data_IF_449466370879
#
_entry.id   IF_449466370879
#
_cell.length_a   1.000
_cell.length_b   1.000
_cell.length_c   1.000
_cell.angle_alpha   90.00
_cell.angle_beta   90.00
_cell.angle_gamma   90.00
#
_symmetry.space_group_name_H-M   'P 1'
#
loop_
_entity.id
_entity.type
_entity.pdbx_description
1 polymer ?
#
# COMPACT_ATOMS: atom_id res chain seq x y z
N UNK A 1 22.43 76.93 16.65
CA UNK A 1 21.44 75.82 16.94
C UNK A 1 21.49 74.69 16.46
N UNK A 2 22.80 73.29 16.11
CA UNK A 2 22.21 72.22 15.33
C UNK A 2 22.91 71.11 16.42
N UNK A 3 21.39 70.91 17.02
CA UNK A 3 21.99 69.09 17.42
C UNK A 3 20.72 68.35 17.54
N UNK A 4 19.81 68.31 17.04
CA UNK A 4 18.23 67.91 16.89
C UNK A 4 18.18 67.15 16.05
N UNK A 5 18.52 67.19 14.95
CA UNK A 5 18.91 66.58 13.62
C UNK A 5 19.18 65.27 13.30
N UNK A 6 20.07 65.20 14.04
CA UNK A 6 21.42 63.63 13.66
C UNK A 6 21.03 62.68 14.35
N UNK A 7 19.72 62.63 15.49
CA UNK A 7 19.26 61.22 16.07
C UNK A 7 18.10 60.78 15.23
N UNK A 8 17.16 61.29 14.50
CA UNK A 8 16.09 61.04 13.72
C UNK A 8 16.83 60.43 12.30
N UNK A 9 17.90 60.34 11.91
CA UNK A 9 18.63 60.15 10.71
C UNK A 9 19.47 58.55 10.70
N UNK A 10 19.76 58.52 12.17
CA UNK A 10 20.01 57.10 12.04
C UNK A 10 19.44 56.12 12.99
N UNK A 11 17.74 56.82 13.32
CA UNK A 11 16.86 55.79 13.67
C UNK A 11 16.13 55.07 12.88
N UNK A 12 16.12 56.12 11.69
CA UNK A 12 15.41 55.36 9.97
C UNK A 12 16.30 54.66 9.53
N UNK A 13 17.61 54.26 9.49
CA UNK A 13 18.30 53.51 8.90
C UNK A 13 18.45 52.24 9.26
N UNK A 14 18.43 52.13 11.18
CA UNK A 14 18.37 50.97 11.74
C UNK A 14 16.92 49.76 11.39
N UNK A 15 15.97 50.57 11.12
CA UNK A 15 14.47 50.35 10.72
C UNK A 15 14.67 49.63 9.14
N UNK A 16 15.23 50.38 8.01
CA UNK A 16 14.72 49.84 6.54
C UNK A 16 16.05 48.67 6.53
N UNK A 17 17.16 48.21 7.51
CA UNK A 17 17.64 46.92 7.24
C UNK A 17 17.18 45.78 7.84
N UNK A 18 16.05 45.61 8.08
CA UNK A 18 15.66 44.78 8.88
C UNK A 18 14.87 43.17 8.18
N UNK A 19 15.28 43.30 6.63
CA UNK A 19 15.09 42.12 6.33
C UNK A 19 16.05 40.64 6.35
N UNK A 20 17.54 41.51 6.93
CA UNK A 20 18.66 40.97 6.44
C UNK A 20 18.54 39.56 7.63
N UNK A 21 18.02 39.93 8.83
CA UNK A 21 18.31 38.61 9.98
C UNK A 21 17.21 37.66 10.06
N UNK A 22 17.20 37.64 8.92
CA UNK A 22 16.12 36.43 8.82
C UNK A 22 17.17 35.03 9.14
N UNK A 23 17.06 33.85 10.44
CA UNK A 23 17.75 32.91 10.55
C UNK A 23 17.05 31.79 9.41
N UNK A 24 17.17 31.26 8.66
CA UNK A 24 17.04 29.88 7.98
C UNK A 24 16.29 29.62 8.56
N UNK A 25 14.95 28.56 8.07
CA UNK A 25 14.27 27.52 8.97
C UNK A 25 14.78 26.07 8.94
N UNK A 26 14.90 25.63 9.55
CA UNK A 26 15.69 23.89 10.16
C UNK A 26 14.97 24.02 8.25
N UNK A 27 13.86 23.69 7.56
CA UNK A 27 13.48 23.33 6.73
C UNK A 27 14.46 23.80 5.30
N UNK A 28 14.55 25.46 5.60
CA UNK A 28 15.13 25.83 4.74
C UNK A 28 16.73 25.46 4.14
N UNK A 29 17.46 25.58 5.76
CA UNK A 29 18.53 24.66 5.75
C UNK A 29 18.60 23.37 5.52
N UNK A 30 17.63 22.51 5.61
CA UNK A 30 17.60 21.01 5.16
C UNK A 30 17.13 20.87 3.88
N UNK A 31 16.68 21.74 3.18
CA UNK A 31 16.67 22.08 1.48
C UNK A 31 18.40 22.24 0.82
N UNK A 32 18.51 23.34 1.36
CA UNK A 32 20.09 24.01 1.01
C UNK A 32 21.28 22.61 1.39
N UNK A 33 21.15 21.77 1.71
CA UNK A 33 21.95 20.54 2.47
C UNK A 33 21.66 19.40 1.58
N UNK A 34 20.20 19.25 1.17
CA UNK A 34 19.95 18.42 -0.18
C UNK A 34 20.29 18.71 -1.21
N UNK A 35 20.17 19.63 -1.47
CA UNK A 35 20.65 20.05 -2.83
C UNK A 35 22.71 20.01 -3.16
N UNK A 36 23.23 20.18 -1.78
CA UNK A 36 24.27 19.96 -1.47
C UNK A 36 24.43 18.41 -1.53
N UNK A 37 23.65 17.11 -1.94
CA UNK A 37 23.82 16.12 -1.64
C UNK A 37 24.32 15.68 -0.34
N UNK A 38 23.55 16.66 1.08
CA UNK A 38 24.51 15.56 2.22
C UNK A 38 23.56 15.62 3.05
N UNK A 39 22.89 14.39 2.55
CA UNK A 39 21.12 13.91 2.81
C UNK A 39 21.18 13.22 4.02
N UNK A 40 22.64 13.07 4.48
CA UNK A 40 22.56 12.63 6.72
C UNK A 40 22.19 13.85 7.21
N UNK A 41 22.70 15.55 6.69
CA UNK A 41 23.01 15.90 7.59
C UNK A 41 21.22 16.97 7.26
N UNK A 42 20.97 16.87 6.14
CA UNK A 42 19.63 17.79 5.30
C UNK A 42 18.64 16.92 6.19
N UNK A 43 18.55 15.29 6.29
CA UNK A 43 17.84 14.09 7.15
C UNK A 43 17.58 14.95 8.96
N UNK A 44 18.46 14.99 9.33
CA UNK A 44 18.64 15.79 10.97
C UNK A 44 17.91 17.18 10.62
N UNK A 45 18.28 18.12 9.89
CA UNK A 45 17.38 19.66 9.87
C UNK A 45 15.92 19.31 9.21
N UNK A 46 15.38 18.42 8.39
CA UNK A 46 14.27 17.72 7.96
C UNK A 46 13.39 17.03 9.40
N UNK A 47 14.32 16.16 10.23
CA UNK A 47 13.87 15.86 11.33
C UNK A 47 13.40 16.63 12.10
N UNK A 48 14.47 17.82 12.55
CA UNK A 48 14.06 19.27 13.68
C UNK A 48 12.29 19.69 13.07
N UNK A 49 12.61 19.90 11.69
CA UNK A 49 11.52 20.70 11.42
C UNK A 49 10.07 19.55 11.31
N UNK A 50 10.23 18.34 10.78
CA UNK A 50 9.12 17.58 11.33
C UNK A 50 8.55 17.25 13.11
N UNK A 51 9.66 17.16 13.67
CA UNK A 51 9.32 17.60 15.09
C UNK A 51 8.34 18.65 15.41
N UNK A 52 8.49 19.61 14.56
CA UNK A 52 7.37 20.97 15.11
C UNK A 52 6.00 21.45 14.11
N UNK A 53 6.12 20.01 12.94
CA UNK A 53 5.66 20.70 11.92
C UNK A 53 5.31 18.95 11.55
N UNK A 54 4.56 17.79 11.76
CA UNK A 54 4.54 16.56 12.44
C UNK A 54 3.27 16.14 11.03
N UNK A 55 2.49 17.31 10.67
CA UNK A 55 1.72 17.11 9.22
C UNK A 55 2.38 17.40 8.32
N UNK A 56 3.12 17.93 8.25
CA UNK A 56 4.25 18.63 6.50
C UNK A 56 4.44 17.53 6.11
N UNK A 57 4.02 17.14 4.95
CA UNK A 57 3.77 16.48 3.84
C UNK A 57 5.20 16.59 2.77
N UNK A 58 5.52 17.98 2.80
CA UNK A 58 6.67 18.24 2.06
C UNK A 58 7.96 17.75 2.83
N UNK A 59 8.10 18.14 3.99
CA UNK A 59 9.19 17.50 4.78
C UNK A 59 9.09 15.91 4.74
N UNK A 60 8.56 15.54 5.09
CA UNK A 60 8.27 13.96 5.09
C UNK A 60 8.65 13.14 3.49
N UNK A 61 8.27 13.94 2.57
CA UNK A 61 8.97 13.27 1.37
C UNK A 61 10.51 14.08 1.35
N UNK A 62 10.84 14.83 1.51
CA UNK A 62 12.24 15.14 1.54
C UNK A 62 13.11 14.14 2.74
N UNK A 63 12.59 13.50 4.02
CA UNK A 63 12.80 12.55 4.37
C UNK A 63 12.71 11.33 4.13
N UNK A 64 12.25 11.02 3.62
CA UNK A 64 11.95 9.38 2.43
C UNK A 64 12.36 9.16 1.76
N UNK A 65 13.57 10.37 0.90
CA UNK A 65 14.00 10.79 0.03
C UNK A 65 15.33 10.44 0.06
N UNK A 66 15.73 11.25 1.44
CA UNK A 66 16.82 11.45 2.42
C UNK A 66 17.25 9.73 2.99
N UNK A 67 16.43 8.89 3.71
CA UNK A 67 16.71 7.79 4.12
C UNK A 67 16.92 6.60 3.17
N UNK A 68 15.92 7.10 2.05
CA UNK A 68 15.57 5.60 0.71
C UNK A 68 17.39 6.18 0.67
N UNK A 69 17.78 7.33 0.02
CA UNK A 69 19.17 7.34 -0.52
C UNK A 69 20.56 6.95 1.01
N UNK A 70 20.09 7.44 1.58
CA UNK A 70 20.90 6.69 2.77
C UNK A 70 21.08 4.92 3.53
N UNK A 71 19.85 4.17 2.46
CA UNK A 71 19.36 2.78 3.06
C UNK A 71 18.94 2.71 4.26
N UNK A 72 18.59 3.48 4.72
CA UNK A 72 18.01 3.38 6.05
C UNK A 72 16.52 3.14 6.20
N UNK A 73 16.25 2.21 5.90
CA UNK A 73 14.96 1.32 5.44
C UNK A 73 13.99 1.22 6.50
N UNK A 74 14.63 1.41 7.80
CA UNK A 74 13.91 1.06 9.04
C UNK A 74 13.17 3.05 9.25
N UNK A 75 13.74 3.89 8.79
CA UNK A 75 13.29 4.98 9.33
C UNK A 75 12.59 5.73 8.07
N UNK A 76 12.91 4.92 6.66
CA UNK A 76 12.10 5.02 5.58
C UNK A 76 10.53 4.41 5.40
N UNK A 77 10.34 3.78 6.35
CA UNK A 77 9.36 2.67 6.27
C UNK A 77 8.37 3.44 7.46
N UNK A 78 9.24 3.99 8.34
CA UNK A 78 8.63 4.87 9.20
C UNK A 78 7.33 6.08 8.76
N UNK A 79 8.81 6.53 7.76
CA UNK A 79 8.06 7.89 7.54
C UNK A 79 6.62 7.84 6.39
N UNK A 80 7.16 6.42 5.52
CA UNK A 80 6.04 5.86 4.11
C UNK A 80 4.97 5.73 5.07
N UNK A 81 5.09 4.61 6.28
CA UNK A 81 3.53 4.58 7.03
C UNK A 81 2.86 5.82 7.36
N UNK A 82 4.21 7.22 8.04
CA UNK A 82 3.11 8.38 8.32
C UNK A 82 2.47 9.31 6.94
N UNK A 83 3.02 8.87 5.54
CA UNK A 83 2.48 9.44 4.68
C UNK A 83 1.21 8.97 4.49
N UNK A 84 1.20 7.81 4.34
CA UNK A 84 -0.20 6.54 3.96
C UNK A 84 -1.14 7.17 5.16
N UNK A 85 -0.90 7.06 6.79
CA UNK A 85 -1.78 8.09 7.40
C UNK A 85 -2.35 8.73 7.50
N UNK A 86 -1.17 9.92 6.64
CA UNK A 86 -1.79 11.32 6.28
C UNK A 86 -2.80 11.18 4.96
N UNK A 87 -3.18 9.72 4.17
CA UNK A 87 -4.11 10.08 3.11
C UNK A 87 -3.50 10.02 2.01
N UNK A 88 -2.37 10.44 1.80
CA UNK A 88 -1.50 10.74 0.42
C UNK A 88 -1.50 9.95 -0.52
N UNK A 89 -2.13 10.11 -1.29
CA UNK A 89 -2.36 9.38 -2.68
C UNK A 89 -1.57 9.51 -3.71
N UNK A 90 -0.58 8.66 -3.23
CA UNK A 90 1.18 8.60 -4.36
C UNK A 90 1.33 7.22 -4.26
N UNK A 91 1.04 6.72 -5.71
CA UNK A 91 1.18 5.27 -5.86
C UNK A 91 2.51 4.34 -5.25
N UNK A 92 3.39 5.45 -5.38
CA UNK A 92 5.43 5.22 -4.96
C UNK A 92 5.16 4.75 -3.51
N UNK A 93 4.84 5.82 -2.80
CA UNK A 93 4.26 5.34 -1.22
C UNK A 93 3.73 3.88 -0.74
N UNK A 94 2.65 3.33 -1.57
CA UNK A 94 2.35 2.17 -1.40
C UNK A 94 3.06 0.85 -2.30
N UNK A 95 3.72 1.19 -3.46
CA UNK A 95 4.73 0.18 -3.89
C UNK A 95 5.19 0.29 -2.88
N UNK A 96 6.18 1.30 -2.29
CA UNK A 96 7.31 0.81 -1.56
C UNK A 96 7.03 0.17 -0.17
N UNK A 97 5.86 0.68 0.42
CA UNK A 97 4.96 -0.12 1.85
C UNK A 97 4.58 -1.59 1.36
N UNK A 98 3.99 -1.94 0.09
CA UNK A 98 4.23 -3.49 -0.60
C UNK A 98 5.06 -4.29 -0.41
N UNK A 99 6.50 -3.60 -0.72
CA UNK A 99 7.36 -4.20 -0.95
C UNK A 99 8.39 -4.21 0.58
N UNK A 100 8.06 -3.29 1.38
CA UNK A 100 8.16 -3.53 2.75
C UNK A 100 7.84 -4.64 3.55
N UNK A 101 6.41 -4.35 3.54
CA UNK A 101 5.50 -5.18 4.15
C UNK A 101 5.81 -6.71 3.57
N UNK A 102 5.61 -6.99 2.76
CA UNK A 102 6.42 -8.14 2.28
C UNK A 102 7.39 -8.92 2.38
N UNK A 103 8.65 -8.33 1.85
CA UNK A 103 9.83 -8.47 2.22
C UNK A 103 9.78 -9.13 4.26
N UNK A 104 9.35 -8.01 4.83
CA UNK A 104 9.26 -7.64 6.74
C UNK A 104 8.46 -8.91 7.50
N UNK A 105 7.77 -9.67 6.18
CA UNK A 105 6.70 -10.69 7.04
C UNK A 105 5.34 -9.94 7.18
N UNK A 106 5.59 -8.60 7.30
CA UNK A 106 4.66 -7.81 8.25
C UNK A 106 3.25 -8.20 6.87
N UNK A 107 2.41 -9.52 7.44
CA UNK A 107 1.60 -9.60 6.54
C UNK A 107 -0.26 -8.73 6.59
N UNK A 108 -0.11 -8.86 7.80
CA UNK A 108 -1.43 -8.02 8.46
C UNK A 108 -1.64 -6.70 7.73
N UNK A 109 0.16 -6.13 8.00
CA UNK A 109 -0.08 -4.63 7.41
C UNK A 109 -0.35 -4.49 5.69
N UNK A 110 0.00 -5.62 5.31
CA UNK A 110 0.04 -5.78 3.82
C UNK A 110 -1.37 -5.54 3.45
N UNK A 111 -2.05 -6.51 3.98
CA UNK A 111 -3.70 -6.61 3.64
C UNK A 111 -4.74 -5.67 4.16
N UNK A 112 -4.11 -5.11 5.32
CA UNK A 112 -4.58 -3.69 5.61
C UNK A 112 -4.76 -2.81 4.66
N UNK A 113 -3.26 -2.94 4.44
CA UNK A 113 -3.27 -1.51 3.48
C UNK A 113 -4.06 -2.03 2.14
N UNK A 114 -3.60 -3.32 1.82
CA UNK A 114 -4.97 -3.81 0.25
C UNK A 114 -5.94 -3.17 -0.15
N UNK A 115 -6.82 -3.90 1.30
CA UNK A 115 -7.87 -3.40 1.47
C UNK A 115 -8.74 -2.27 1.24
N UNK A 116 -7.88 -1.20 2.36
CA UNK A 116 -7.84 0.04 2.20
C UNK A 116 -7.75 1.05 1.33
N UNK A 117 -6.78 0.92 0.18
CA UNK A 117 -6.36 1.56 -0.76
C UNK A 117 -6.87 2.48 -1.43
N UNK A 118 -6.95 3.45 -2.00
CA UNK A 118 -7.44 4.24 -2.86
C UNK A 118 -7.42 3.71 -4.01
N UNK A 119 -8.65 4.51 -5.11
CA UNK A 119 -8.39 3.14 -6.60
C UNK A 119 -7.24 3.80 -7.43
N UNK A 120 -6.69 5.13 -7.37
CA UNK A 120 -5.19 5.51 -7.84
C UNK A 120 -4.43 4.68 -7.41
N UNK A 121 -3.81 3.97 -6.22
CA UNK A 121 -3.13 3.88 -5.72
C UNK A 121 -3.31 2.04 -5.75
N UNK A 122 -4.76 1.50 -5.81
CA UNK A 122 -4.81 0.04 -6.31
C UNK A 122 -4.46 -0.28 -7.92
N UNK A 123 -4.71 0.57 -8.33
CA UNK A 123 -4.36 0.08 -10.04
C UNK A 123 -2.80 0.37 -10.16
N UNK A 124 -1.87 1.23 -9.07
CA UNK A 124 -0.48 1.04 -9.76
C UNK A 124 -0.02 -0.15 -9.11
N UNK A 125 -0.96 -0.67 -7.53
CA UNK A 125 -0.07 -2.19 -7.09
C UNK A 125 -0.60 -3.01 -8.09
N UNK A 126 -1.76 -3.39 -8.46
CA UNK A 126 -2.46 -4.43 -9.78
C UNK A 126 -1.54 -4.50 -11.16
N UNK A 127 -0.87 -3.14 -11.36
CA UNK A 127 0.68 -3.19 -12.71
C UNK A 127 1.60 -3.44 -12.09
N UNK A 128 2.15 -3.51 -11.41
CA UNK A 128 3.21 -3.68 -10.62
C UNK A 128 3.30 -5.15 -10.32
N UNK A 129 2.55 -5.13 -9.50
CA UNK A 129 2.38 -6.62 -8.64
C UNK A 129 1.56 -7.73 -9.24
N UNK A 130 2.25 -8.90 -9.55
CA UNK A 130 1.25 -10.09 -9.79
C UNK A 130 0.63 -10.66 -8.75
N UNK A 131 -0.52 -11.26 -8.63
CA UNK A 131 -1.33 -12.17 -7.71
C UNK A 131 -0.54 -13.90 -7.90
N UNK A 132 0.69 -13.81 -6.98
CA UNK A 132 0.96 -15.32 -6.94
C UNK A 132 0.61 -16.04 -5.76
N UNK A 133 0.41 -17.23 -6.10
CA UNK A 133 -0.18 -18.22 -4.75
C UNK A 133 0.45 -18.17 -3.59
N UNK A 134 1.76 -17.83 -3.28
CA UNK A 134 2.61 -17.27 -2.41
C UNK A 134 2.00 -15.60 -1.89
N UNK A 135 1.67 -14.68 -2.97
CA UNK A 135 1.34 -13.61 -2.37
C UNK A 135 -0.30 -13.96 -1.82
N UNK A 136 -1.48 -14.61 -2.40
CA UNK A 136 -2.77 -14.90 -2.09
C UNK A 136 -2.59 -15.63 -0.45
N UNK A 137 -1.40 -16.35 -0.53
CA UNK A 137 -1.44 -17.18 1.08
C UNK A 137 -0.66 -16.13 1.73
N UNK A 138 -0.03 -15.11 1.62
CA UNK A 138 0.45 -14.11 2.57
C UNK A 138 -1.00 -13.22 2.60
N UNK A 139 -1.67 -12.74 1.54
CA UNK A 139 -2.61 -12.06 1.95
C UNK A 139 -4.18 -12.70 3.19
N UNK A 140 -3.79 -14.26 2.89
CA UNK A 140 -5.25 -15.05 4.30
C UNK A 140 -4.23 -15.11 5.29
N UNK A 141 -2.89 -15.14 5.51
CA UNK A 141 -2.41 -14.89 6.73
C UNK A 141 -2.36 -13.68 7.45
N UNK A 142 -2.44 -12.60 6.76
CA UNK A 142 -2.59 -11.22 7.24
C UNK A 142 -4.65 -10.89 7.49
N UNK A 143 -5.06 -11.61 6.98
CA UNK A 143 -6.58 -11.71 7.03
C UNK A 143 -6.85 -12.13 8.47
N UNK A 144 -6.20 -13.51 8.25
CA UNK A 144 -6.05 -14.38 9.90
C UNK A 144 -5.31 -13.68 11.04
N UNK A 145 -4.43 -12.69 10.63
CA UNK A 145 -3.67 -12.24 12.07
C UNK A 145 -2.51 -13.30 13.09
N UNK A 146 -2.51 -14.09 11.58
CA UNK A 146 -1.73 -15.18 12.34
C UNK A 146 0.15 -15.12 11.99
N UNK A 147 0.45 -15.55 13.13
CA UNK A 147 2.16 -14.94 12.99
C UNK A 147 2.46 -16.17 12.66
N UNK A 148 2.67 -16.29 11.06
CA UNK A 148 3.21 -17.64 10.76
C UNK A 148 4.56 -17.43 9.96
N UNK A 149 5.11 -18.78 9.90
CA UNK A 149 6.69 -18.73 9.64
C UNK A 149 6.77 -18.73 7.77
N UNK A 150 5.65 -19.67 7.34
CA UNK A 150 5.66 -20.20 6.03
C UNK A 150 4.07 -20.08 5.69
N UNK A 151 3.59 -18.58 5.05
CA UNK A 151 2.56 -18.61 4.90
C UNK A 151 1.45 -19.32 3.81
N UNK A 152 2.43 -20.03 2.86
CA UNK A 152 2.18 -21.06 2.11
C UNK A 152 1.35 -22.41 2.34
N UNK A 153 2.27 -22.89 3.51
CA UNK A 153 2.55 -24.04 4.22
C UNK A 153 1.18 -23.90 5.19
N UNK A 154 0.77 -22.55 5.93
CA UNK A 154 -0.39 -22.55 6.76
C UNK A 154 -1.48 -22.54 5.93
N UNK A 155 -1.69 -21.47 4.67
CA UNK A 155 -2.91 -21.51 3.75
C UNK A 155 -3.27 -22.88 3.25
N UNK A 156 -1.89 -23.65 2.96
CA UNK A 156 -2.10 -25.23 2.64
C UNK A 156 -2.97 -25.89 4.13
N UNK A 157 -2.36 -25.87 5.28
CA UNK A 157 -2.98 -26.57 6.05
C UNK A 157 -4.55 -26.36 6.47
N UNK A 158 -4.60 -24.81 6.39
CA UNK A 158 -5.97 -24.70 6.71
C UNK A 158 -6.58 -24.97 5.93
N UNK A 159 -6.25 -25.12 4.39
CA UNK A 159 -7.30 -25.99 3.27
C UNK A 159 -7.71 -24.73 2.33
N UNK A 160 -7.17 -23.18 2.63
CA UNK A 160 -7.46 -22.35 1.93
C UNK A 160 -6.70 -22.58 0.51
N UNK A 161 -5.61 -23.47 0.26
CA UNK A 161 -4.96 -23.54 -1.03
C UNK A 161 -4.74 -24.78 -1.38
N UNK A 162 -5.13 -25.66 -2.21
CA UNK A 162 -4.89 -27.09 -2.70
C UNK A 162 -3.39 -27.06 -2.91
N UNK A 163 -3.16 -28.11 -2.19
CA UNK A 163 -1.63 -28.69 -3.27
C UNK A 163 -1.41 -30.10 -4.39
N UNK A 164 -0.49 -29.45 -5.00
CA UNK A 164 -0.64 -30.28 -6.66
C UNK A 164 -0.42 -32.20 -5.72
N UNK A 165 -0.93 -32.67 -7.05
CA UNK A 165 -0.83 -34.04 -6.99
C UNK A 165 0.81 -34.37 -6.74
N UNK A 166 1.90 -34.14 -7.35
CA UNK A 166 3.17 -34.13 -7.33
C UNK A 166 3.57 -33.48 -5.39
N UNK A 167 2.57 -32.81 -4.76
CA UNK A 167 3.44 -32.41 -3.74
C UNK A 167 3.80 -31.32 -3.63
N UNK A 168 3.75 -30.76 -4.90
CA UNK A 168 4.28 -29.01 -4.80
C UNK A 168 3.45 -28.25 -4.44
N UNK A 169 3.50 -27.27 -3.74
CA UNK A 169 3.13 -25.63 -3.61
C UNK A 169 2.93 -24.77 -4.74
N UNK A 170 3.93 -24.92 -5.58
CA UNK A 170 4.21 -23.74 -7.06
C UNK A 170 3.61 -22.08 -6.80
N UNK A 171 4.04 -21.87 -5.30
CA UNK A 171 4.38 -20.97 -4.66
C UNK A 171 4.39 -19.36 -5.55
N UNK A 172 5.30 -19.37 -6.47
CA UNK A 172 5.52 -18.55 -7.96
C UNK A 172 4.51 -18.87 -8.89
N UNK A 173 3.53 -19.40 -8.99
CA UNK A 173 2.90 -19.65 -10.03
C UNK A 173 1.86 -18.32 -9.96
N UNK A 174 1.40 -18.04 -10.50
CA UNK A 174 0.52 -16.36 -11.16
C UNK A 174 -1.16 -16.96 -11.21
N UNK A 175 -1.93 -16.45 -10.37
CA UNK A 175 -3.09 -16.75 -10.12
C UNK A 175 -4.05 -16.22 -11.55
N UNK A 176 -4.52 -16.90 -11.88
CA UNK A 176 -5.96 -15.81 -13.26
C UNK A 176 -6.89 -15.62 -12.51
N UNK A 177 -7.71 -14.81 -13.28
CA UNK A 177 -9.22 -14.55 -12.78
C UNK A 177 -10.01 -16.25 -12.50
N UNK A 178 -9.88 -16.95 -13.78
CA UNK A 178 -10.71 -18.13 -13.22
C UNK A 178 -9.73 -18.99 -12.07
N UNK A 179 -8.84 -18.85 -11.97
CA UNK A 179 -8.21 -19.91 -10.86
C UNK A 179 -8.60 -19.23 -9.10
N UNK A 180 -8.54 -18.03 -9.52
CA UNK A 180 -8.94 -17.10 -7.99
C UNK A 180 -10.27 -17.52 -8.00
N UNK A 181 -11.02 -17.71 -8.81
CA UNK A 181 -12.52 -17.78 -8.86
C UNK A 181 -12.79 -19.29 -7.94
N UNK A 182 -12.16 -20.47 -8.74
CA UNK A 182 -12.34 -21.72 -7.89
C UNK A 182 -11.36 -21.56 -6.67
N UNK A 183 -10.15 -21.07 -6.18
CA UNK A 183 -10.13 -20.93 -5.08
C UNK A 183 -11.11 -20.72 -4.01
N UNK A 184 -11.72 -19.13 -4.49
CA UNK A 184 -12.83 -18.58 -3.83
C UNK A 184 -13.63 -19.19 -3.11
N UNK A 185 -14.19 -20.07 -4.68
CA UNK A 185 -15.81 -20.71 -4.26
C UNK A 185 -15.56 -22.26 -3.68
N UNK A 186 -14.10 -22.48 -3.48
CA UNK A 186 -13.99 -23.97 -2.59
C UNK A 186 -13.98 -23.73 -0.96
N UNK A 187 -14.16 -22.34 -0.62
CA UNK A 187 -14.01 -21.79 0.69
C UNK A 187 -15.92 -21.30 1.28
N UNK A 188 -16.18 -21.40 0.56
CA UNK A 188 -17.74 -20.96 0.67
C UNK A 188 -18.80 -22.52 0.47
N UNK A 189 -19.69 -22.35 1.54
CA UNK A 189 -20.93 -23.62 1.01
C UNK A 189 -20.95 -23.36 -0.19
N UNK A 190 -21.84 -24.44 -0.88
CA UNK A 190 -22.50 -24.16 -2.26
C UNK A 190 -24.55 -23.90 -1.99
N UNK A 191 -23.99 -22.38 -2.50
CA UNK A 191 -25.42 -21.94 -2.49
C UNK A 191 -26.05 -21.63 -3.86
N UNK A 192 -26.83 -22.15 -4.49
CA UNK A 192 -27.85 -21.45 -5.71
C UNK A 192 -27.87 -19.95 -5.53
N UNK A 193 -26.83 -19.60 -7.10
CA UNK A 193 -27.21 -17.38 -7.31
C UNK A 193 -28.89 -17.71 -7.54
N UNK A 194 -28.94 -16.86 -6.73
CA UNK A 194 -30.45 -16.07 -7.36
C UNK A 194 -30.74 -15.34 -8.67
N UNK A 195 -29.84 -14.50 -8.88
CA UNK A 195 -29.41 -13.84 -10.50
C UNK A 195 -28.65 -14.17 -11.16
N UNK A 196 -28.63 -14.65 -12.55
CA UNK A 196 -27.67 -15.09 -13.65
C UNK A 196 -27.44 -14.14 -14.34
N UNK A 197 -26.50 -13.76 -14.57
CA UNK A 197 -25.95 -12.44 -15.75
C UNK A 197 -25.14 -12.94 -16.80
N UNK A 198 -25.16 -12.83 -18.19
CA UNK A 198 -24.54 -13.28 -19.36
C UNK A 198 -22.75 -12.71 -18.78
N UNK A 199 -22.11 -13.43 -19.11
CA UNK A 199 -20.29 -12.88 -19.43
C UNK A 199 -20.22 -12.52 -20.98
N UNK A 200 -19.31 -12.01 -21.21
CA UNK A 200 -18.46 -11.99 -22.46
C UNK A 200 -17.39 -12.91 -22.98
N UNK A 201 -16.65 -13.42 -21.58
CA UNK A 201 -15.67 -14.22 -21.79
C UNK A 201 -15.59 -15.61 -21.06
N UNK A 202 -16.88 -15.66 -20.14
CA UNK A 202 -17.32 -17.08 -19.77
C UNK A 202 -18.70 -17.68 -19.99
N UNK A 203 -18.65 -18.38 -20.79
CA UNK A 203 -20.15 -19.40 -21.22
C UNK A 203 -20.96 -20.17 -19.91
N UNK A 204 -22.09 -19.86 -20.13
CA UNK A 204 -22.79 -20.27 -19.41
C UNK A 204 -22.87 -22.06 -19.23
N UNK A 205 -22.37 -23.19 -19.89
CA UNK A 205 -21.66 -23.85 -19.67
C UNK A 205 -20.03 -24.26 -19.36
N UNK A 206 -19.76 -23.15 -19.20
CA UNK A 206 -17.88 -23.49 -18.62
C UNK A 206 -18.52 -24.08 -16.79
N UNK A 207 -17.51 -24.68 -16.26
CA UNK A 207 -16.96 -25.27 -15.30
C UNK A 207 -16.96 -23.43 -14.27
N UNK A 208 -16.76 -22.52 -14.63
CA UNK A 208 -16.60 -21.55 -13.75
C UNK A 208 -17.43 -20.81 -14.03
N UNK A 209 -18.62 -20.98 -14.46
CA UNK A 209 -19.74 -20.04 -14.55
C UNK A 209 -20.53 -19.71 -13.38
N UNK A 210 -21.00 -21.43 -12.64
CA UNK A 210 -21.56 -20.88 -11.62
C UNK A 210 -20.93 -20.77 -10.29
N UNK A 211 -19.49 -21.18 -10.33
CA UNK A 211 -18.91 -21.08 -9.25
C UNK A 211 -18.81 -19.20 -9.29
N UNK A 212 -18.23 -18.70 -10.23
CA UNK A 212 -18.16 -17.03 -10.47
C UNK A 212 -19.84 -16.72 -10.07
N UNK A 213 -21.34 -17.28 -10.50
CA UNK A 213 -22.23 -16.70 -9.91
C UNK A 213 -22.81 -16.94 -8.76
N UNK A 214 -21.81 -17.57 -7.71
CA UNK A 214 -22.16 -17.85 -6.41
C UNK A 214 -21.31 -17.04 -5.80
N UNK A 215 -20.53 -16.46 -6.26
CA UNK A 215 -19.49 -15.56 -5.59
C UNK A 215 -19.94 -14.24 -5.59
N UNK A 216 -20.36 -14.11 -7.01
CA UNK A 216 -20.97 -12.21 -7.19
C UNK A 216 -22.65 -12.46 -6.20
N UNK A 217 -23.45 -13.30 -6.36
CA UNK A 217 -24.18 -13.68 -5.61
C UNK A 217 -24.04 -13.39 -4.22
N UNK A 218 -23.25 -13.66 -3.33
CA UNK A 218 -22.71 -13.79 -2.44
C UNK A 218 -22.02 -12.30 -1.77
N UNK A 219 -21.47 -11.35 -2.59
CA UNK A 219 -21.14 -10.19 -2.81
C UNK A 219 -19.54 -10.52 -2.46
N UNK A 220 -18.81 -11.79 -2.49
CA UNK A 220 -17.53 -12.10 -2.23
C UNK A 220 -16.64 -11.22 -3.88
N UNK A 221 -17.13 -11.63 -4.99
CA UNK A 221 -16.57 -10.75 -6.04
C UNK A 221 -18.06 -9.52 -6.68
N UNK A 222 -16.92 -8.41 -7.15
CA UNK A 222 -18.51 -7.77 -7.76
C UNK A 222 -18.48 -8.45 -9.41
N UNK A 223 -19.54 -8.37 -9.37
CA UNK A 223 -20.01 -8.48 -10.88
C UNK A 223 -19.32 -7.61 -12.13
N UNK A 224 -18.12 -8.32 -12.90
CA UNK A 224 -17.84 -7.82 -13.62
C UNK A 224 -18.19 -8.75 -15.32
N UNK A 225 -18.63 -8.21 -16.29
CA UNK A 225 -19.62 -9.23 -17.30
C UNK A 225 -18.01 -9.00 -18.78
N UNK A 226 -16.65 -8.36 -18.58
CA UNK A 226 -15.74 -8.46 -19.28
C UNK A 226 -14.75 -9.15 -18.45
N UNK A 227 -14.72 -9.88 -17.45
CA UNK A 227 -14.03 -11.08 -16.77
C UNK A 227 -13.33 -11.97 -17.93
N UNK A 228 -11.99 -11.70 -17.95
CA UNK A 228 -11.10 -12.69 -18.80
C UNK A 228 -10.49 -13.92 -18.09
N UNK A 229 -10.82 -15.22 -18.16
CA UNK A 229 -10.99 -16.58 -16.94
C UNK A 229 -8.70 -16.47 -16.93
N UNK A 230 -8.58 -16.20 -18.29
CA UNK A 230 -6.86 -16.49 -18.39
C UNK A 230 -6.06 -15.13 -18.01
N UNK A 231 -6.99 -14.28 -17.61
CA UNK A 231 -5.95 -13.08 -17.74
C UNK A 231 -5.63 -12.83 -15.98
N UNK A 232 -4.22 -12.53 -15.46
CA UNK A 232 -3.89 -12.16 -14.11
C UNK A 232 -5.40 -11.83 -13.22
N UNK A 233 -5.47 -12.70 -12.41
CA UNK A 233 -5.86 -11.98 -11.15
C UNK A 233 -5.48 -10.69 -10.70
N UNK A 234 -6.51 -9.40 -10.42
CA UNK A 234 -5.80 -8.12 -9.86
C UNK A 234 -5.70 -8.50 -8.51
N UNK A 235 -4.32 -8.20 -7.84
CA UNK A 235 -3.91 -8.73 -6.22
C UNK A 235 -5.15 -7.60 -5.80
N UNK A 236 -5.29 -6.54 -5.75
CA UNK A 236 -6.43 -6.02 -4.59
C UNK A 236 -7.59 -6.40 -4.89
N UNK A 237 -8.08 -7.28 -5.74
CA UNK A 237 -9.56 -7.81 -6.10
C UNK A 237 -9.28 -9.06 -5.42
N UNK A 238 -8.64 -9.70 -4.94
CA UNK A 238 -8.35 -10.86 -3.50
C UNK A 238 -8.01 -10.66 -2.54
N UNK A 239 -7.43 -9.63 -2.56
CA UNK A 239 -7.51 -8.73 -0.59
C UNK A 239 -8.83 -8.50 -0.63
N UNK A 240 -9.61 -7.88 -1.63
CA UNK A 240 -10.78 -7.59 -1.00
C UNK A 240 -12.04 -8.66 -0.91
N UNK A 241 -11.97 -9.94 -1.88
CA UNK A 241 -12.68 -10.91 -1.90
C UNK A 241 -12.00 -11.59 -0.50
N UNK A 242 -11.15 -11.34 -0.28
CA UNK A 242 -10.67 -12.46 0.97
C UNK A 242 -11.40 -11.54 2.47
N UNK A 243 -11.22 -10.54 2.92
CA UNK A 243 -11.84 -9.33 3.38
C UNK A 243 -13.63 -9.78 3.69
N UNK A 244 -14.12 -9.97 2.24
CA UNK A 244 -15.21 -10.64 2.47
C UNK A 244 -15.77 -11.76 2.94
N UNK A 245 -14.78 -12.70 2.55
CA UNK A 245 -14.46 -13.96 3.28
C UNK A 245 -14.40 -14.13 5.22
N UNK A 246 -13.44 -12.96 5.38
CA UNK A 246 -13.23 -12.84 6.50
C UNK A 246 -14.70 -12.29 7.28
N UNK A 247 -14.99 -11.67 6.94
CA UNK A 247 -16.68 -10.94 7.07
C UNK A 247 -17.53 -11.74 7.97
N UNK A 248 -17.33 -13.14 6.92
CA UNK A 248 -18.24 -14.24 6.75
C UNK A 248 -18.24 -15.03 7.65
N UNK A 249 -16.72 -15.19 8.91
CA UNK A 249 -16.28 -15.76 9.31
C UNK A 249 -15.58 -17.34 8.70
N UNK A 250 -15.28 -16.87 7.23
CA UNK A 250 -14.64 -18.47 6.76
C UNK A 250 -13.11 -18.53 6.86
N UNK A 251 -12.91 -17.14 7.67
CA UNK A 251 -10.93 -16.85 7.36
C UNK A 251 -10.99 -16.60 8.82
N UNK A 252 -10.56 -17.30 9.78
CA UNK A 252 -10.37 -17.07 11.00
C UNK A 252 -9.39 -16.35 11.69
#
# INVERSE_FOLDING_TARGET
MPRRYYYWTIIIILTSCAPFLRRPSAFEKGVELYQQSSYQEAAGYFTDHYNTHPSDTTTLFYLQHCYRILGQHEQELAVLERLAHLGIDNANVYLNLFHYYGKASRYHDLYTMLVTLAPSAARAIDHHYVLTRRLYAQLIAGAAQKRVSDPIVYAASEGYIPIFPDGTFRDHDTITNGQLIVLLDRLIEPVYPKKFFSTKHISNHSFLYLPYMRLVNLGILSFDADIEPHATAATTVAARAIERLKQRGVID
#
